data_IF_526121353728
#
_entry.id   IF_526121353728
#
_cell.length_a   1.000
_cell.length_b   1.000
_cell.length_c   1.000
_cell.angle_alpha   90.00
_cell.angle_beta   90.00
_cell.angle_gamma   90.00
#
_symmetry.space_group_name_H-M   'P 1'
#
loop_
_entity.id
_entity.type
_entity.pdbx_description
1 polymer ?
#
# COMPACT_ATOMS: atom_id res chain seq x y z
N UNK A 1 -47.02 14.48 12.22
CA UNK A 1 -46.82 13.23 11.75
C UNK A 1 -45.27 12.97 11.62
N UNK A 2 -44.36 11.92 11.68
CA UNK A 2 -43.14 11.87 11.66
C UNK A 2 -42.09 11.86 13.28
N UNK A 3 -41.99 10.50 13.74
CA UNK A 3 -40.80 10.02 14.65
C UNK A 3 -39.21 10.45 14.09
N UNK A 4 -38.22 11.26 14.40
CA UNK A 4 -37.11 10.78 14.04
C UNK A 4 -36.45 10.61 15.42
N UNK A 5 -35.88 9.99 16.29
CA UNK A 5 -34.95 10.30 17.36
C UNK A 5 -34.84 9.21 18.09
N UNK A 6 -33.38 8.75 18.39
CA UNK A 6 -32.92 7.89 19.48
C UNK A 6 -32.46 6.68 18.60
N UNK A 7 -31.06 6.47 18.27
CA UNK A 7 -30.56 5.06 18.15
C UNK A 7 -28.57 5.49 18.06
N UNK A 8 -27.90 6.02 18.22
CA UNK A 8 -27.58 5.11 19.99
C UNK A 8 -26.57 3.95 19.69
N UNK A 9 -25.54 4.17 19.55
CA UNK A 9 -24.23 2.79 19.68
C UNK A 9 -24.13 1.84 18.23
N UNK A 10 -22.95 2.16 18.26
CA UNK A 10 -22.39 1.14 17.30
C UNK A 10 -20.09 1.56 17.45
N UNK A 11 -20.04 1.44 18.38
CA UNK A 11 -18.67 1.20 19.08
C UNK A 11 -18.52 -0.44 18.76
N UNK A 12 -18.08 -0.40 17.52
CA UNK A 12 -17.64 -2.18 17.77
C UNK A 12 -15.96 -2.56 17.65
N UNK A 13 -15.67 -3.04 19.10
CA UNK A 13 -13.91 -3.26 19.37
C UNK A 13 -14.13 -4.11 17.72
N UNK A 14 -13.26 -3.85 16.73
CA UNK A 14 -12.45 -4.88 16.05
C UNK A 14 -11.54 -5.61 16.41
N UNK A 15 -11.91 -6.98 17.50
CA UNK A 15 -11.02 -8.10 17.70
C UNK A 15 -10.63 -8.00 16.39
N UNK A 16 -9.28 -8.58 16.17
CA UNK A 16 -8.45 -9.05 14.79
C UNK A 16 -8.59 -10.46 15.38
N UNK A 17 -8.92 -11.24 14.99
CA UNK A 17 -8.54 -13.16 15.38
C UNK A 17 -7.08 -12.96 14.72
N UNK A 18 -6.09 -13.35 15.40
CA UNK A 18 -4.62 -13.66 14.36
C UNK A 18 -5.00 -15.84 14.39
N UNK A 19 -5.28 -15.81 13.24
CA UNK A 19 -4.87 -17.00 12.80
C UNK A 19 -3.62 -17.64 12.93
N UNK A 20 -3.46 -18.77 13.29
CA UNK A 20 -1.94 -19.21 14.05
C UNK A 20 -1.49 -20.25 12.39
N UNK A 21 -0.38 -19.88 12.20
CA UNK A 21 0.26 -20.28 10.82
C UNK A 21 1.00 -21.94 11.57
N UNK A 22 -0.04 -22.46 10.63
CA UNK A 22 0.35 -23.89 10.80
C UNK A 22 0.80 -24.30 9.56
N UNK A 23 2.08 -24.83 9.67
CA UNK A 23 2.69 -25.57 8.74
C UNK A 23 2.31 -25.96 7.36
N UNK A 24 1.81 -25.20 6.34
CA UNK A 24 1.70 -25.68 4.92
C UNK A 24 2.78 -24.92 3.48
N UNK A 25 3.88 -25.58 3.10
CA UNK A 25 4.02 -25.10 1.89
C UNK A 25 3.50 -24.05 0.77
N UNK A 26 5.26 -22.89 1.01
CA UNK A 26 4.94 -21.28 0.81
C UNK A 26 3.88 -21.53 -0.64
N UNK A 27 2.84 -20.76 -0.90
CA UNK A 27 2.17 -20.32 -2.22
C UNK A 27 2.92 -18.71 -2.06
N UNK A 28 4.23 -18.41 -2.15
CA UNK A 28 4.22 -16.69 -2.29
C UNK A 28 3.55 -15.72 -3.23
N UNK A 29 2.71 -15.42 -2.31
CA UNK A 29 1.55 -14.17 -3.17
C UNK A 29 2.46 -12.84 -2.81
N UNK A 30 2.27 -11.92 -3.96
CA UNK A 30 2.15 -10.43 -4.25
C UNK A 30 0.95 -9.77 -3.86
N UNK A 31 1.21 -8.15 -2.79
CA UNK A 31 0.15 -7.87 -2.78
C UNK A 31 -0.62 -6.23 -3.65
N UNK A 32 -1.85 -6.39 -3.04
CA UNK A 32 -2.13 -4.64 -3.69
C UNK A 32 -3.53 -4.00 -2.79
N UNK A 33 -3.19 -2.80 -1.69
CA UNK A 33 -3.53 -2.99 -0.66
C UNK A 33 -5.28 -2.15 -1.04
N UNK A 34 -5.68 -2.41 -2.05
CA UNK A 34 -7.06 -1.58 -2.46
C UNK A 34 -8.09 -2.56 -1.84
N UNK A 35 -9.11 -2.44 -1.21
CA UNK A 35 -10.34 -2.75 -1.91
C UNK A 35 -11.62 -1.92 -2.79
N UNK A 36 -10.90 -2.29 -3.77
CA UNK A 36 -12.34 -1.90 -5.12
C UNK A 36 -12.89 -3.14 -5.24
N UNK A 37 -14.27 -2.78 -5.36
CA UNK A 37 -15.16 -3.97 -5.99
C UNK A 37 -14.58 -4.70 -7.84
N UNK A 38 -13.57 -3.58 -8.34
CA UNK A 38 -13.35 -3.69 -9.36
C UNK A 38 -11.71 -4.64 -9.10
N UNK A 39 -11.44 -4.74 -8.63
CA UNK A 39 -9.69 -5.53 -8.51
C UNK A 39 -10.78 -7.35 -8.22
N UNK A 40 -11.84 -7.12 -7.48
CA UNK A 40 -12.83 -9.02 -7.24
C UNK A 40 -13.34 -8.82 -8.66
N UNK A 41 -13.38 -8.12 -9.48
CA UNK A 41 -13.83 -8.32 -11.35
C UNK A 41 -12.96 -8.96 -11.93
N UNK A 42 -11.86 -8.56 -11.94
CA UNK A 42 -10.57 -8.80 -12.68
C UNK A 42 -9.82 -9.99 -11.99
N UNK A 43 -10.75 -10.48 -10.31
CA UNK A 43 -10.11 -11.06 -10.17
C UNK A 43 -10.68 -12.82 -10.60
N UNK A 44 -12.05 -12.64 -11.23
CA UNK A 44 -12.28 -13.80 -12.02
C UNK A 44 -11.82 -13.85 -13.36
N UNK A 45 -11.07 -12.95 -14.29
CA UNK A 45 -10.51 -13.57 -15.31
C UNK A 45 -9.05 -13.88 -15.09
N UNK A 46 -8.42 -13.22 -13.75
CA UNK A 46 -7.08 -13.62 -13.56
C UNK A 46 -6.68 -15.09 -13.14
N UNK A 47 -8.12 -16.12 -12.53
CA UNK A 47 -8.67 -16.92 -12.03
C UNK A 47 -8.89 -18.20 -13.07
N UNK A 48 -9.20 -17.88 -14.26
CA UNK A 48 -9.37 -18.36 -15.47
C UNK A 48 -7.79 -18.94 -16.04
N UNK A 49 -7.53 -17.39 -15.95
CA UNK A 49 -5.55 -17.66 -16.52
C UNK A 49 -4.73 -18.34 -15.28
N UNK A 50 -5.34 -19.45 -14.25
CA UNK A 50 -4.67 -19.57 -13.51
C UNK A 50 -4.27 -19.35 -12.40
N UNK A 51 -4.50 -17.91 -12.07
CA UNK A 51 -3.75 -17.04 -10.96
C UNK A 51 -4.23 -16.98 -10.28
N UNK A 52 -3.87 -16.82 -9.03
CA UNK A 52 -4.53 -17.81 -7.51
C UNK A 52 -3.50 -16.30 -6.51
N UNK A 53 -4.61 -14.95 -6.42
CA UNK A 53 -3.68 -13.80 -5.66
C UNK A 53 -4.79 -14.19 -4.12
N UNK A 54 -3.86 -14.37 -2.95
CA UNK A 54 -4.45 -14.72 -1.83
C UNK A 54 -4.29 -12.80 -0.99
N UNK A 55 -4.71 -12.09 0.05
CA UNK A 55 -4.15 -11.12 0.49
C UNK A 55 -3.61 -11.15 1.51
N UNK A 56 -2.24 -10.34 1.89
CA UNK A 56 -1.75 -10.73 3.29
C UNK A 56 -1.73 -9.08 3.91
N UNK A 57 -2.08 -9.22 4.90
CA UNK A 57 -2.10 -7.64 5.83
C UNK A 57 -1.45 -7.68 6.88
N UNK A 58 -0.53 -6.83 6.63
CA UNK A 58 0.90 -6.39 7.36
C UNK A 58 1.04 -5.32 7.89
N UNK A 59 -0.16 -4.99 8.55
CA UNK A 59 -0.68 -3.24 9.15
C UNK A 59 0.73 -2.89 10.18
N UNK A 60 1.41 -4.21 11.41
CA UNK A 60 2.01 -3.77 12.08
C UNK A 60 3.21 -4.15 11.42
N UNK A 61 4.18 -4.36 10.75
CA UNK A 61 5.09 -4.47 9.67
C UNK A 61 5.84 -2.94 10.30
N UNK A 62 5.41 -1.91 9.83
CA UNK A 62 6.19 -0.54 10.61
C UNK A 62 6.54 -0.48 12.02
N UNK A 63 5.63 -1.15 13.09
CA UNK A 63 5.82 -1.09 14.25
C UNK A 63 6.27 -2.20 15.00
N UNK A 64 6.78 -2.99 14.87
CA UNK A 64 7.80 -4.41 15.00
C UNK A 64 9.02 -4.68 14.11
N UNK A 65 9.66 -5.27 14.59
CA UNK A 65 11.30 -5.17 14.38
C UNK A 65 11.61 -5.11 12.83
N UNK A 66 10.22 -5.97 11.87
CA UNK A 66 10.72 -5.54 10.59
C UNK A 66 10.41 -3.85 10.31
N UNK A 67 10.28 -2.87 10.91
CA UNK A 67 10.54 -1.41 10.39
C UNK A 67 11.40 -1.09 10.16
N UNK A 68 11.98 -1.38 11.63
CA UNK A 68 13.35 -0.85 11.80
C UNK A 68 14.30 -1.62 10.70
N UNK A 69 14.42 -3.05 10.89
CA UNK A 69 15.41 -3.98 9.97
C UNK A 69 15.20 -3.19 8.09
N UNK A 70 14.54 -2.95 7.95
CA UNK A 70 13.96 -2.07 6.51
C UNK A 70 14.34 -1.01 6.53
N UNK A 71 13.93 0.40 7.16
CA UNK A 71 13.72 1.69 6.67
C UNK A 71 15.65 2.05 7.49
N UNK A 72 15.77 1.45 8.87
CA UNK A 72 16.97 2.17 9.45
C UNK A 72 18.53 1.37 9.14
N UNK A 73 18.39 0.41 9.42
CA UNK A 73 19.28 -0.95 8.88
C UNK A 73 19.66 -1.11 7.56
N UNK A 74 18.75 -1.07 6.49
CA UNK A 74 18.89 -1.69 5.06
C UNK A 74 19.04 -0.57 4.14
N UNK A 75 18.04 0.07 4.22
CA UNK A 75 17.66 0.75 3.05
C UNK A 75 18.26 1.91 2.96
N UNK A 76 18.47 2.54 4.23
CA UNK A 76 19.47 4.21 4.26
C UNK A 76 21.08 3.78 3.88
N UNK A 77 21.71 2.80 4.42
CA UNK A 77 22.88 2.38 3.79
C UNK A 77 23.11 1.69 2.36
N UNK A 78 22.00 0.92 1.89
CA UNK A 78 21.77 0.61 0.86
C UNK A 78 22.02 1.51 -0.41
N UNK A 79 21.09 2.67 -0.29
CA UNK A 79 20.96 3.79 -0.92
C UNK A 79 22.19 4.56 -0.97
N UNK A 80 22.81 5.06 0.16
CA UNK A 80 24.40 5.38 0.22
C UNK A 80 25.23 4.73 -0.33
N UNK A 81 25.54 3.29 -0.56
CA UNK A 81 26.09 2.74 -1.09
C UNK A 81 25.84 1.94 -2.70
N UNK A 82 24.54 2.75 -3.10
CA UNK A 82 24.52 2.20 -4.50
C UNK A 82 24.20 0.67 -4.95
N UNK A 83 23.94 0.60 -3.53
CA UNK A 83 23.36 -1.30 -3.42
C UNK A 83 22.15 -2.00 -3.97
N UNK A 84 20.88 -0.58 -3.16
CA UNK A 84 19.55 -0.10 -3.78
C UNK A 84 19.73 0.61 -4.32
N UNK A 85 18.93 0.47 -5.98
CA UNK A 85 18.30 1.76 -6.93
C UNK A 85 17.25 2.10 -7.11
N UNK A 86 17.09 3.43 -6.50
CA UNK A 86 15.60 3.70 -6.52
C UNK A 86 15.12 3.57 -8.25
N UNK A 87 14.11 2.91 -8.03
CA UNK A 87 13.49 3.15 -9.61
C UNK A 87 12.08 3.09 -9.77
N UNK A 88 11.51 3.99 -10.65
CA UNK A 88 11.63 4.38 -11.85
C UNK A 88 12.48 5.86 -11.51
N UNK A 89 13.47 6.31 -12.05
CA UNK A 89 13.89 7.50 -12.32
C UNK A 89 13.25 8.85 -11.89
N UNK A 90 13.23 9.29 -11.15
CA UNK A 90 12.83 10.55 -10.66
C UNK A 90 12.47 11.85 -11.63
N UNK A 91 11.28 12.13 -11.82
CA UNK A 91 10.88 13.29 -12.40
C UNK A 91 11.01 14.15 -11.20
N UNK A 92 11.57 15.51 -11.46
CA UNK A 92 11.13 16.26 -10.30
C UNK A 92 10.02 17.33 -10.97
N UNK A 93 9.28 18.14 -9.97
CA UNK A 93 8.12 18.69 -10.90
C UNK A 93 8.31 20.56 -10.38
N UNK A 94 9.23 20.49 -9.33
CA UNK A 94 9.83 21.70 -9.14
C UNK A 94 9.76 21.76 -7.44
N UNK A 95 10.37 22.53 -6.87
CA UNK A 95 10.95 22.85 -5.39
C UNK A 95 10.12 24.27 -4.47
N UNK A 96 10.00 23.54 -3.41
CA UNK A 96 8.69 24.67 -2.68
C UNK A 96 7.67 23.45 -2.29
N UNK A 97 6.89 23.84 -1.21
CA UNK A 97 5.35 22.86 -0.80
C UNK A 97 4.10 23.33 -2.05
N UNK A 98 4.77 24.63 -2.33
CA UNK A 98 4.11 25.57 -3.53
C UNK A 98 3.72 24.77 -4.80
N UNK A 99 4.28 23.71 -5.06
CA UNK A 99 4.43 22.82 -6.15
C UNK A 99 3.57 21.42 -5.98
N UNK A 100 3.29 20.94 -4.88
CA UNK A 100 2.25 19.60 -4.23
C UNK A 100 1.00 19.60 -5.69
N UNK A 101 0.75 20.74 -5.42
CA UNK A 101 -0.68 20.96 -6.11
C UNK A 101 -0.85 20.46 -7.52
N UNK A 102 0.41 21.37 -8.08
CA UNK A 102 0.92 20.88 -9.19
C UNK A 102 0.99 19.71 -9.29
N UNK A 103 1.74 19.18 -8.66
CA UNK A 103 2.44 17.23 -8.65
C UNK A 103 1.44 16.76 -9.05
N UNK A 104 0.62 16.52 -7.90
CA UNK A 104 -0.82 15.67 -7.65
C UNK A 104 -1.88 16.11 -9.42
N UNK A 105 -1.56 17.12 -9.26
CA UNK A 105 -2.61 17.50 -10.64
C UNK A 105 -2.08 16.59 -12.00
N UNK A 106 -1.10 16.78 -11.66
CA UNK A 106 -0.17 15.35 -13.08
C UNK A 106 -0.42 14.18 -12.74
N UNK A 107 0.02 13.68 -11.45
CA UNK A 107 -0.40 12.48 -11.06
C UNK A 107 -1.90 11.94 -11.17
N UNK A 108 -2.95 12.67 -10.93
CA UNK A 108 -4.24 12.66 -11.53
C UNK A 108 -4.54 12.48 -12.92
N UNK A 109 -3.64 12.78 -13.42
CA UNK A 109 -3.72 12.59 -15.11
C UNK A 109 -3.25 11.45 -15.52
N UNK A 110 -2.43 10.64 -14.47
CA UNK A 110 -1.74 9.59 -14.88
C UNK A 110 -0.44 9.65 -15.00
N UNK A 111 0.58 8.48 -14.96
CA UNK A 111 1.98 8.55 -15.32
C UNK A 111 2.36 7.33 -15.37
N UNK A 112 2.60 7.13 -16.85
CA UNK A 112 3.13 5.80 -17.17
C UNK A 112 4.39 5.38 -16.49
N UNK A 113 4.61 4.98 -15.01
CA UNK A 113 5.70 4.52 -14.28
C UNK A 113 6.73 5.41 -14.19
N UNK A 114 6.60 6.50 -13.92
CA UNK A 114 7.30 7.87 -13.33
C UNK A 114 7.28 7.92 -11.80
N UNK A 115 8.01 8.50 -11.27
CA UNK A 115 7.82 9.16 -9.95
C UNK A 115 7.99 10.47 -9.76
N UNK A 116 6.93 11.24 -9.60
CA UNK A 116 7.16 12.20 -9.49
C UNK A 116 7.25 13.39 -7.69
N UNK A 117 8.48 13.95 -8.19
CA UNK A 117 9.43 14.47 -6.41
C UNK A 117 9.07 16.08 -6.53
N UNK A 118 8.90 16.27 -5.33
CA UNK A 118 8.90 17.86 -5.47
C UNK A 118 10.11 18.33 -4.50
N UNK A 119 10.83 18.56 -4.52
CA UNK A 119 12.04 19.11 -3.79
C UNK A 119 11.55 20.34 -2.37
N UNK A 120 12.29 19.89 -1.73
CA UNK A 120 12.31 21.22 -0.31
C UNK A 120 13.72 22.15 -0.23
#
# INVERSE_FOLDING_TARGET
>A
MNRIGALAELGGEHQVEQGRVGDREAEVAVAAAQPALLTRIQSIGRRRKGIRASAIWGGTLKDNEVGPAVYADFLGPALAAGTYRAAPEAVVVGEGLDKIPEALARLRKGVSAQKLVVRL
#
